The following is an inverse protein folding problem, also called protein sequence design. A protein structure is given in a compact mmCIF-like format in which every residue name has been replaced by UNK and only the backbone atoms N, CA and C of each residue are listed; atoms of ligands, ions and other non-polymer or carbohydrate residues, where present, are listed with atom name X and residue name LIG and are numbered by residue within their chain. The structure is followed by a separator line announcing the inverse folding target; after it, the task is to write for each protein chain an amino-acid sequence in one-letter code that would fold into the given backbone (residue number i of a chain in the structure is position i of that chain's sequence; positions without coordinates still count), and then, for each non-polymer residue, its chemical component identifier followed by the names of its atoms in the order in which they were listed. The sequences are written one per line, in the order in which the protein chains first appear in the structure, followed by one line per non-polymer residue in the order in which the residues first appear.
data_IF_225309667316
#
_entry.id   IF_225309667316
#
_cell.length_a   1.000
_cell.length_b   1.000
_cell.length_c   1.000
_cell.angle_alpha   90.00
_cell.angle_beta   90.00
_cell.angle_gamma   90.00
#
_symmetry.space_group_name_H-M   'P 1'
#
loop_
_entity.id
_entity.type
_entity.pdbx_description
1 polymer ?
#
# COMPACT_ATOMS: atom_id res chain seq x y z
N UNK A 1 -26.26 -15.09 18.66
CA UNK A 1 -26.54 -13.92 17.67
C UNK A 1 -25.13 -12.63 17.58
N UNK A 2 -25.09 -12.94 16.14
CA UNK A 2 -23.61 -13.31 15.55
C UNK A 2 -23.70 -14.74 15.16
N UNK A 3 -23.28 -15.14 13.49
CA UNK A 3 -24.01 -16.27 12.89
C UNK A 3 -23.53 -17.55 13.79
N UNK A 4 -22.60 -17.54 14.74
CA UNK A 4 -22.27 -19.18 15.69
C UNK A 4 -21.40 -19.98 14.65
N UNK A 5 -21.27 -19.41 13.43
CA UNK A 5 -20.25 -20.37 12.56
C UNK A 5 -18.77 -20.79 12.94
N UNK A 6 -18.40 -19.97 13.86
CA UNK A 6 -16.96 -19.72 14.68
C UNK A 6 -16.73 -20.50 16.36
N UNK A 7 -15.95 -21.31 16.49
CA UNK A 7 -16.26 -21.73 18.09
C UNK A 7 -15.02 -20.23 17.85
N UNK A 8 -15.19 -20.05 19.43
CA UNK A 8 -14.46 -18.75 20.19
C UNK A 8 -13.24 -19.54 19.99
N UNK A 9 -13.11 -20.79 20.93
CA UNK A 9 -10.96 -21.20 20.92
C UNK A 9 -10.51 -21.56 19.72
N UNK A 10 -11.38 -21.38 18.40
CA UNK A 10 -10.06 -21.94 17.46
C UNK A 10 -9.52 -20.16 16.81
N UNK A 11 -9.83 -19.32 17.44
CA UNK A 11 -9.15 -17.89 17.29
C UNK A 11 -8.78 -17.34 18.36
N UNK A 12 -8.74 -18.06 19.52
CA UNK A 12 -8.14 -17.51 20.64
C UNK A 12 -6.55 -17.21 21.03
N UNK A 13 -5.56 -17.97 19.83
CA UNK A 13 -4.32 -17.78 19.75
C UNK A 13 -4.34 -16.50 18.51
N UNK A 14 -5.21 -16.14 17.98
CA UNK A 14 -5.29 -15.19 16.22
C UNK A 14 -5.21 -13.84 16.66
N UNK A 15 -4.29 -12.79 16.35
CA UNK A 15 -4.34 -11.98 16.13
C UNK A 15 -5.00 -11.20 14.48
N UNK A 16 -6.05 -10.41 14.89
CA UNK A 16 -6.64 -9.48 13.65
C UNK A 16 -5.80 -8.66 13.39
N UNK A 17 -5.45 -8.04 12.21
CA UNK A 17 -5.47 -6.25 11.81
C UNK A 17 -5.80 -5.99 11.11
N UNK A 18 -6.66 -5.15 10.99
CA UNK A 18 -7.34 -4.62 9.49
C UNK A 18 -8.39 -3.58 10.17
N UNK A 19 -8.65 -3.03 9.09
CA UNK A 19 -10.91 -2.32 9.24
C UNK A 19 -11.59 -3.43 8.98
N UNK A 20 -12.90 -3.29 9.18
CA UNK A 20 -14.26 -4.12 8.60
C UNK A 20 -15.03 -2.79 7.86
N UNK A 21 -14.92 -2.74 6.22
CA UNK A 21 -15.78 -2.28 5.75
C UNK A 21 -17.48 -3.16 6.40
N UNK A 22 -18.35 -2.10 5.97
CA UNK A 22 -19.82 -2.97 5.81
C UNK A 22 -20.22 -3.52 5.10
N UNK A 23 -19.84 -3.54 3.68
CA UNK A 23 -19.28 -4.46 2.59
C UNK A 23 -18.91 -5.79 2.92
N UNK A 24 -18.28 -5.85 4.06
CA UNK A 24 -17.15 -7.10 4.56
C UNK A 24 -15.69 -7.21 4.11
N UNK A 25 -15.27 -6.03 2.92
CA UNK A 25 -13.79 -6.30 2.78
C UNK A 25 -12.95 -5.98 3.95
N UNK A 26 -11.97 -6.57 4.15
CA UNK A 26 -11.08 -6.08 4.99
C UNK A 26 -10.18 -5.15 4.53
N UNK A 27 -9.36 -3.61 5.10
CA UNK A 27 -8.84 -2.51 4.87
C UNK A 27 -7.41 -2.63 5.43
N UNK A 28 -6.52 -1.92 5.05
CA UNK A 28 -4.92 -1.91 5.31
C UNK A 28 -5.28 -0.64 6.48
N UNK A 29 -4.52 -0.82 7.68
CA UNK A 29 -4.38 0.42 8.28
C UNK A 29 -3.02 0.95 8.29
N UNK A 30 -2.97 1.57 8.78
CA UNK A 30 -1.20 2.08 9.15
C UNK A 30 -0.55 1.61 10.40
N UNK A 31 0.50 1.09 9.95
CA UNK A 31 1.12 0.51 10.90
C UNK A 31 1.04 -0.85 10.98
N UNK A 32 1.19 -2.17 9.71
CA UNK A 32 0.81 -3.22 9.84
C UNK A 32 2.16 -4.16 10.57
N UNK A 33 3.29 -3.46 10.07
CA UNK A 33 4.64 -4.59 10.10
C UNK A 33 4.81 -4.19 11.67
N UNK A 34 4.78 -2.80 12.64
CA UNK A 34 4.91 -2.83 14.37
C UNK A 34 4.12 -3.50 14.63
N UNK A 35 2.74 -3.50 14.36
CA UNK A 35 1.71 -3.76 14.73
C UNK A 35 1.95 -5.47 14.93
N UNK A 36 2.42 -6.18 13.89
CA UNK A 36 2.75 -7.71 13.70
C UNK A 36 4.04 -8.39 14.59
N UNK A 37 4.98 -7.34 14.53
CA UNK A 37 6.20 -7.26 15.65
C UNK A 37 5.63 -7.62 16.73
N UNK A 38 5.11 -6.31 17.47
CA UNK A 38 4.14 -6.18 18.60
C UNK A 38 3.51 -7.82 19.09
N UNK A 39 2.66 -7.97 18.27
CA UNK A 39 2.01 -9.39 18.29
C UNK A 39 3.02 -10.38 18.45
N UNK A 40 4.20 -10.56 17.53
CA UNK A 40 5.41 -11.64 18.04
C UNK A 40 5.73 -11.55 19.23
N UNK A 41 6.12 -10.42 19.45
CA UNK A 41 7.07 -10.11 21.01
C UNK A 41 5.78 -10.68 21.95
N UNK A 42 4.58 -10.57 22.01
CA UNK A 42 3.44 -11.03 22.85
C UNK A 42 3.22 -12.38 23.04
N UNK A 43 4.21 -13.18 21.99
CA UNK A 43 4.48 -14.83 22.07
C UNK A 43 3.23 -15.31 21.20
N UNK A 44 2.36 -14.49 20.15
CA UNK A 44 1.10 -14.60 19.29
C UNK A 44 2.33 -15.38 17.78
N UNK A 45 1.77 -16.67 17.14
CA UNK A 45 2.48 -16.83 16.24
C UNK A 45 1.58 -17.05 15.04
N UNK A 46 0.29 -16.52 15.02
CA UNK A 46 -0.85 -16.26 14.27
C UNK A 46 -1.29 -15.26 13.98
N UNK A 47 -1.42 -14.64 12.82
CA UNK A 47 -2.03 -13.04 12.52
C UNK A 47 -2.60 -13.32 10.96
N UNK A 48 -3.88 -12.45 11.34
CA UNK A 48 -4.72 -11.69 10.09
C UNK A 48 -4.14 -10.71 9.95
N UNK A 49 -4.27 -10.51 8.44
CA UNK A 49 -3.96 -9.04 7.29
C UNK A 49 -4.64 -8.65 6.47
N UNK A 50 -5.18 -7.80 6.17
CA UNK A 50 -5.61 -7.42 4.85
C UNK A 50 -4.23 -7.76 4.08
N UNK A 51 -4.92 -8.60 2.44
CA UNK A 51 -4.07 -9.05 1.92
C UNK A 51 -3.08 -8.16 1.17
N UNK A 52 -3.45 -6.79 1.37
CA UNK A 52 -2.49 -5.44 0.32
C UNK A 52 -1.18 -5.79 1.69
N UNK A 53 -1.41 -5.67 2.82
CA UNK A 53 -0.47 -5.90 3.81
C UNK A 53 0.33 -6.87 4.10
N UNK A 54 -0.10 -8.57 3.62
CA UNK A 54 0.68 -9.68 4.33
C UNK A 54 2.14 -10.26 3.65
N UNK A 55 2.34 -9.12 2.92
CA UNK A 55 3.96 -9.44 2.06
C UNK A 55 4.85 -8.40 3.29
N UNK A 56 4.40 -7.57 3.58
CA UNK A 56 4.81 -6.63 4.51
C UNK A 56 5.37 -7.32 5.90
N UNK A 57 4.13 -8.01 6.36
CA UNK A 57 3.42 -8.71 7.78
C UNK A 57 4.42 -10.10 7.67
N UNK A 58 4.23 -10.62 6.41
CA UNK A 58 5.61 -11.66 6.50
C UNK A 58 7.04 -11.51 6.91
N UNK A 59 7.42 -10.38 6.37
CA UNK A 59 8.58 -9.84 7.23
C UNK A 59 9.52 -10.23 8.32
N UNK A 60 8.08 -10.46 9.37
CA UNK A 60 8.36 -10.88 10.82
C UNK A 60 8.37 -12.31 10.78
N UNK A 61 9.87 -12.62 11.44
CA UNK A 61 9.89 -13.55 11.86
C UNK A 61 8.82 -14.67 12.67
N UNK A 62 9.07 -15.76 12.79
CA UNK A 62 7.98 -16.57 14.00
C UNK A 62 6.88 -16.54 13.85
N UNK A 63 6.16 -15.80 13.03
CA UNK A 63 4.58 -15.24 12.94
C UNK A 63 4.24 -15.91 11.06
N UNK A 64 3.36 -16.78 11.30
CA UNK A 64 2.65 -17.23 10.54
C UNK A 64 1.31 -16.13 9.74
N UNK A 65 1.07 -15.61 8.66
CA UNK A 65 0.52 -14.61 7.99
C UNK A 65 -0.40 -15.55 7.33
N UNK A 66 -1.52 -15.03 7.25
CA UNK A 66 -2.90 -15.40 6.57
C UNK A 66 -3.23 -13.78 5.91
N UNK A 67 -2.62 -13.69 4.43
CA UNK A 67 -4.05 -12.15 4.16
C UNK A 67 -5.13 -13.01 3.45
N UNK A 68 -6.17 -11.60 3.98
CA UNK A 68 -7.31 -12.00 3.50
C UNK A 68 -7.65 -10.44 2.76
N UNK A 69 -8.91 -10.44 1.72
CA UNK A 69 -10.02 -9.58 1.13
C UNK A 69 -10.91 -9.41 1.66
N UNK A 70 -11.83 -10.16 2.53
CA UNK A 70 -12.85 -9.82 3.20
C UNK A 70 -12.92 -10.61 4.15
N UNK A 71 -14.32 -10.62 5.19
CA UNK A 71 -14.50 -11.36 6.09
C UNK A 71 -14.85 -12.65 5.74
N UNK A 72 -15.88 -12.98 4.92
CA UNK A 72 -16.36 -13.57 3.80
C UNK A 72 -15.17 -14.88 3.63
N UNK A 73 -14.05 -14.22 3.09
CA UNK A 73 -12.82 -15.59 2.81
C UNK A 73 -12.34 -15.78 4.12
N UNK A 74 -12.17 -15.04 5.30
CA UNK A 74 -11.67 -15.37 6.57
C UNK A 74 -12.50 -16.28 6.72
N UNK A 75 -13.82 -16.46 6.67
CA UNK A 75 -14.66 -17.48 7.59
C UNK A 75 -14.46 -18.64 6.67
N UNK A 76 -14.53 -18.93 5.51
CA UNK A 76 -14.08 -19.85 4.35
C UNK A 76 -13.48 -20.43 5.24
N UNK A 77 -11.66 -19.50 5.00
CA UNK A 77 -10.61 -20.80 5.52
C UNK A 77 -10.64 -20.94 6.68
N UNK A 78 -11.58 -20.36 8.23
CA UNK A 78 -11.63 -20.66 9.34
C UNK A 78 -12.40 -22.19 9.39
N UNK A 79 -13.55 -21.98 8.59
CA UNK A 79 -14.39 -23.11 8.29
C UNK A 79 -13.82 -24.03 7.41
N UNK A 80 -12.72 -24.64 6.81
CA UNK A 80 -12.79 -25.32 6.17
C UNK A 80 -13.68 -25.31 5.03
N UNK A 81 -13.68 -24.14 4.17
CA UNK A 81 -15.10 -24.00 3.08
C UNK A 81 -13.49 -23.62 1.66
N UNK A 82 -14.54 -24.09 0.99
CA UNK A 82 -13.97 -23.41 -0.27
C UNK A 82 -13.76 -21.80 -0.18
N UNK A 83 -12.95 -20.96 -0.63
CA UNK A 83 -12.34 -19.75 -0.46
C UNK A 83 -13.42 -18.90 -2.07
N UNK A 84 -13.88 -17.83 -1.55
CA UNK A 84 -14.68 -17.22 -2.90
C UNK A 84 -13.09 -16.41 -3.58
N UNK A 85 -13.60 -16.53 -4.73
CA UNK A 85 -12.66 -16.07 -5.87
C UNK A 85 -13.61 -14.46 -5.86
N UNK A 86 -12.45 -13.71 -5.02
CA UNK A 86 -12.86 -11.80 -4.83
C UNK A 86 -11.99 -11.15 -5.68
N UNK A 87 -12.39 -10.36 -6.76
CA UNK A 87 -11.34 -9.23 -7.59
C UNK A 87 -10.48 -8.60 -5.96
N UNK A 88 -8.99 -8.41 -6.86
CA UNK A 88 -8.19 -8.17 -5.68
C UNK A 88 -8.68 -6.13 -5.45
N UNK A 89 -8.56 -5.88 -4.67
CA UNK A 89 -8.88 -4.21 -4.55
C UNK A 89 -7.27 -3.70 -4.24
N UNK A 90 -6.94 -3.04 -5.68
CA UNK A 90 -6.07 -1.85 -5.58
C UNK A 90 -6.25 -1.04 -5.15
N UNK A 91 -7.45 -0.61 -4.50
CA UNK A 91 -8.29 0.75 -3.70
C UNK A 91 -7.71 0.28 -2.14
N UNK A 92 -6.47 0.48 -1.96
CA UNK A 92 -5.88 0.64 -0.62
C UNK A 92 -4.09 -0.02 -0.15
N UNK A 93 -3.80 -0.11 -1.61
CA UNK A 93 -2.37 0.02 -1.62
C UNK A 93 -2.29 1.39 -0.49
N UNK A 94 -1.09 1.20 0.25
CA UNK A 94 -0.46 2.29 0.77
C UNK A 94 -0.09 3.11 -0.48
N UNK A 95 -0.40 4.52 -0.97
CA UNK A 95 0.30 4.75 -1.84
C UNK A 95 1.78 4.81 -1.76
N UNK A 96 2.57 4.44 -2.45
CA UNK A 96 3.94 4.55 -2.26
C UNK A 96 4.65 5.71 -2.31
N UNK A 97 3.79 6.35 -3.07
CA UNK A 97 3.92 8.22 -2.74
C UNK A 97 4.04 9.01 -1.94
N UNK A 98 2.71 8.55 -0.51
CA UNK A 98 2.67 8.47 0.38
C UNK A 98 3.31 7.86 1.50
N UNK A 99 4.03 6.45 1.19
CA UNK A 99 4.37 6.17 2.02
C UNK A 99 5.87 6.17 2.26
N UNK A 100 6.45 7.02 1.06
CA UNK A 100 7.54 7.53 1.37
C UNK A 100 8.80 6.24 0.46
N UNK A 101 8.38 5.43 0.29
CA UNK A 101 8.84 4.28 -0.41
C UNK A 101 9.03 4.49 -1.70
N UNK A 102 9.72 5.28 -2.51
CA UNK A 102 10.49 5.61 -3.66
C UNK A 102 12.37 5.38 -3.22
N UNK A 103 12.25 4.08 -3.80
CA UNK A 103 13.49 3.72 -3.83
C UNK A 103 13.94 3.62 -5.35
N UNK A 104 14.95 4.54 -5.28
CA UNK A 104 15.29 5.06 -7.11
C UNK A 104 16.75 3.71 -7.57
N UNK A 105 16.00 3.30 -8.85
CA UNK A 105 17.10 2.48 -9.21
C UNK A 105 16.73 1.13 -9.04
N UNK A 106 15.91 0.51 -8.30
CA UNK A 106 15.01 -0.69 -8.52
C UNK A 106 13.88 -0.48 -9.27
N UNK A 107 14.17 -0.66 -10.66
CA UNK A 107 13.31 -1.65 -11.49
C UNK A 107 13.13 -2.86 -11.01
N UNK A 108 11.87 -3.04 -11.15
CA UNK A 108 11.16 -4.46 -11.09
C UNK A 108 12.11 -5.60 -10.29
N UNK A 109 11.83 -6.27 -9.03
CA UNK A 109 12.29 -7.12 -8.41
C UNK A 109 12.84 -6.52 -6.58
N UNK A 110 12.18 -6.07 -5.80
CA UNK A 110 12.64 -7.22 -4.15
C UNK A 110 11.28 -7.86 -4.12
N UNK A 111 11.05 -8.72 -4.28
CA UNK A 111 9.57 -9.94 -4.11
C UNK A 111 9.16 -10.16 -5.28
N UNK A 112 8.60 -11.39 -5.87
CA UNK A 112 7.87 -12.01 -6.23
C UNK A 112 6.55 -12.30 -6.44
N UNK A 113 6.28 -11.46 -7.73
CA UNK A 113 4.53 -11.56 -8.58
C UNK A 113 5.80 -11.73 -10.40
N UNK A 114 5.22 -12.60 -11.16
CA UNK A 114 5.65 -12.96 -12.40
C UNK A 114 5.19 -11.44 -13.27
N UNK A 115 6.02 -11.16 -14.08
CA UNK A 115 5.44 -9.84 -14.66
C UNK A 115 4.67 -10.03 -15.51
N UNK A 116 3.49 -9.56 -15.13
CA UNK A 116 2.43 -10.07 -16.53
C UNK A 116 2.83 -8.50 -17.56
N UNK A 117 2.89 -8.98 -19.15
CA UNK A 117 3.38 -7.63 -19.74
C UNK A 117 2.03 -6.83 -20.29
N UNK A 118 1.89 -6.22 -19.33
CA UNK A 118 0.39 -5.30 -19.57
C UNK A 118 0.64 -4.19 -19.22
N UNK A 119 0.85 -2.87 -18.94
CA UNK A 119 0.38 -1.83 -18.06
C UNK A 119 1.58 -0.66 -18.58
N UNK A 120 2.39 0.13 -19.22
CA UNK A 120 3.10 0.95 -19.31
C UNK A 120 2.27 1.95 -18.04
N UNK A 121 3.55 1.68 -17.25
CA UNK A 121 3.26 2.72 -16.02
C UNK A 121 3.60 4.48 -16.24
N UNK A 122 2.82 4.98 -16.97
CA UNK A 122 2.80 6.39 -17.37
C UNK A 122 3.23 6.77 -16.17
N UNK A 123 4.14 7.45 -15.82
CA UNK A 123 4.61 8.74 -14.95
C UNK A 123 4.04 9.62 -15.54
N UNK A 124 2.63 10.77 -15.05
CA UNK A 124 2.34 11.87 -15.56
C UNK A 124 3.55 12.76 -15.72
N UNK A 125 3.64 13.48 -17.16
CA UNK A 125 4.46 14.29 -18.11
C UNK A 125 3.51 15.92 -17.04
N UNK A 126 5.45 16.82 -16.68
CA UNK A 126 4.79 18.09 -16.84
C UNK A 126 4.57 18.86 -17.71
N UNK A 127 4.41 18.44 -19.24
CA UNK A 127 4.13 18.34 -20.57
C UNK A 127 2.80 18.88 -20.66
N UNK A 128 2.05 18.15 -20.12
CA UNK A 128 0.70 17.84 -19.93
C UNK A 128 -0.10 18.59 -18.91
N UNK A 129 0.38 19.75 -18.55
CA UNK A 129 -0.57 20.63 -17.74
C UNK A 129 -0.73 21.91 -18.22
N UNK A 130 -2.06 22.39 -18.63
CA UNK A 130 -2.13 23.34 -19.38
C UNK A 130 -2.23 24.90 -18.42
N UNK A 131 -2.00 25.67 -18.85
CA UNK A 131 -2.06 26.74 -18.41
C UNK A 131 -1.05 27.26 -16.96
N UNK A 132 -0.24 26.54 -16.85
CA UNK A 132 0.27 26.60 -15.56
C UNK A 132 1.76 26.91 -15.49
N UNK A 133 2.05 28.13 -16.80
CA UNK A 133 3.66 28.68 -16.82
C UNK A 133 4.71 28.99 -15.56
N UNK A 134 4.32 29.53 -14.22
CA UNK A 134 4.82 30.15 -13.41
C UNK A 134 4.98 28.66 -12.51
N UNK A 135 4.50 27.99 -12.19
CA UNK A 135 4.56 26.65 -11.69
C UNK A 135 5.50 25.55 -12.12
N UNK A 136 5.09 25.61 -13.41
CA UNK A 136 6.10 24.51 -14.31
C UNK A 136 7.67 25.14 -14.08
N UNK A 137 7.54 26.49 -14.21
CA UNK A 137 8.69 26.57 -14.33
C UNK A 137 9.50 26.70 -12.97
N UNK A 138 9.21 27.18 -11.90
CA UNK A 138 9.91 26.31 -10.63
C UNK A 138 9.98 25.59 -10.06
N UNK A 139 9.44 24.65 -10.78
CA UNK A 139 9.35 23.02 -10.82
C UNK A 139 10.46 22.55 -11.02
N UNK A 140 10.85 23.20 -12.62
CA UNK A 140 12.09 22.74 -13.04
C UNK A 140 13.37 23.31 -12.67
N UNK A 141 13.01 24.28 -12.19
CA UNK A 141 14.28 25.24 -11.45
C UNK A 141 14.60 24.58 -10.31
N UNK A 142 13.52 24.09 -9.67
CA UNK A 142 13.76 23.31 -8.45
C UNK A 142 14.25 21.91 -8.37
N UNK A 143 14.48 20.98 -9.38
CA UNK A 143 14.51 20.01 -9.84
C UNK A 143 16.01 20.15 -10.96
N UNK A 144 16.51 20.97 -11.29
CA UNK A 144 17.67 21.69 -11.81
C UNK A 144 18.73 21.46 -11.00
N UNK A 145 18.05 22.07 -10.11
CA UNK A 145 19.00 23.14 -8.98
C UNK A 145 18.85 22.02 -7.48
N UNK A 146 18.28 20.84 -7.58
CA UNK A 146 18.08 19.91 -6.51
C UNK A 146 18.00 20.95 -5.04
N UNK A 147 17.01 21.63 -5.12
CA UNK A 147 16.34 22.59 -4.41
C UNK A 147 15.06 21.87 -3.84
N UNK A 148 14.80 22.34 -2.26
CA UNK A 148 13.27 21.71 -1.41
C UNK A 148 12.95 22.50 -2.17
N UNK A 149 11.39 22.23 -2.56
CA UNK A 149 10.05 22.78 -2.96
C UNK A 149 9.16 22.17 -1.77
N UNK A 150 8.29 23.68 -1.69
CA UNK A 150 6.98 23.60 -1.15
C UNK A 150 5.69 24.10 -1.94
N UNK A 151 4.81 23.35 -1.86
CA UNK A 151 3.64 24.06 -2.67
C UNK A 151 2.22 24.39 -1.53
N UNK A 152 2.37 25.60 -1.55
CA UNK A 152 0.93 26.02 -0.81
C UNK A 152 -0.08 26.35 -1.40
N UNK A 153 -1.33 26.67 -1.01
CA UNK A 153 -2.47 27.53 -2.08
C UNK A 153 -3.87 26.92 -1.64
N UNK A 154 -5.01 27.62 -1.99
CA UNK A 154 -6.02 27.15 -2.01
C UNK A 154 -6.59 25.68 -2.51
N UNK A 155 -7.55 24.77 -1.90
CA UNK A 155 -8.01 23.66 -2.49
C UNK A 155 -8.00 23.54 -4.43
N UNK A 156 -8.36 22.57 -5.08
CA UNK A 156 -8.19 22.89 -6.64
C UNK A 156 -7.43 23.78 -7.15
N UNK A 157 -6.09 24.29 -6.40
CA UNK A 157 -5.49 24.94 -6.81
C UNK A 157 -4.03 24.12 -7.96
N UNK A 158 -4.19 22.71 -8.18
CA UNK A 158 -3.47 22.24 -9.06
C UNK A 158 -2.03 21.52 -8.52
N UNK A 159 -2.19 21.65 -6.67
CA UNK A 159 -0.75 21.54 -5.62
C UNK A 159 -0.45 19.93 -6.32
N UNK A 160 -1.28 18.84 -6.41
CA UNK A 160 -0.91 17.72 -6.21
C UNK A 160 -0.74 17.51 -7.39
N UNK A 161 -1.41 17.79 -8.54
CA UNK A 161 -1.33 17.07 -10.28
C UNK A 161 0.06 18.06 -10.52
N UNK A 162 0.58 18.89 -9.92
CA UNK A 162 1.96 19.23 -10.29
C UNK A 162 2.98 18.68 -9.53
N UNK A 163 2.79 18.17 -8.10
CA UNK A 163 3.90 17.43 -7.16
C UNK A 163 3.53 16.12 -7.72
N UNK A 164 3.04 15.29 -8.40
CA UNK A 164 2.77 14.27 -9.37
C UNK A 164 3.73 14.15 -10.54
N UNK A 165 3.98 14.93 -10.78
CA UNK A 165 4.72 15.25 -12.15
C UNK A 165 6.21 15.74 -12.08
N UNK A 166 6.65 15.68 -10.55
CA UNK A 166 8.22 16.89 -10.24
C UNK A 166 8.98 14.96 -10.27
N UNK A 167 8.22 13.75 -10.21
CA UNK A 167 9.15 12.85 -10.52
C UNK A 167 10.23 12.90 -12.18
N UNK A 168 9.00 13.08 -13.07
CA UNK A 168 9.30 12.88 -14.27
C UNK A 168 10.46 14.50 -14.93
N UNK A 169 10.76 14.91 -14.18
CA UNK A 169 11.90 16.10 -14.67
C UNK A 169 12.81 16.15 -13.77
N UNK A 170 12.54 15.41 -12.71
CA UNK A 170 14.28 15.37 -11.62
C UNK A 170 15.19 14.65 -12.40
N UNK A 171 16.69 15.23 -12.16
CA UNK A 171 17.74 14.07 -12.95
C UNK A 171 17.80 12.91 -12.55
N UNK A 172 18.92 12.15 -13.25
CA UNK A 172 18.67 11.02 -13.01
C UNK A 172 19.74 10.74 -11.51
N UNK A 173 19.20 9.69 -10.68
CA UNK A 173 20.16 9.85 -9.52
C UNK A 173 21.55 9.14 -9.66
N UNK A 174 22.38 10.03 -9.60
CA UNK A 174 23.92 9.84 -9.99
C UNK A 174 24.29 9.04 -8.41
N UNK A 175 25.31 8.06 -7.95
CA UNK A 175 25.78 7.34 -6.98
C UNK A 175 26.94 8.84 -7.08
N UNK A 176 26.93 9.41 -5.94
CA UNK A 176 28.10 10.32 -5.37
C UNK A 176 28.86 8.96 -4.74
#
# INVERSE_FOLDING_TARGET
GAAERIDPSSIADVVMIGELGLDGRVRPVRGVLPAVLAAAEAGYQQVVVPEQTAGEAALVPGVSVLGVRSLRQLIAVLCDEPVPDEPADDRGRPDAMLAGLMIPGTGLGAGLAPASPRGEGHIPDLADVAGQLRPRKALEVAAAGGHHLLLSGPPGAGKTMLAERLPAVLPPLTRQ
#
